data_IF_239319874789
#
_entry.id   IF_239319874789
#
_cell.length_a   1.000
_cell.length_b   1.000
_cell.length_c   1.000
_cell.angle_alpha   90.00
_cell.angle_beta   90.00
_cell.angle_gamma   90.00
#
_symmetry.space_group_name_H-M   'P 1'
#
loop_
_entity.id
_entity.type
_entity.pdbx_description
1 polymer ?
#
# COMPACT_ATOMS: atom_id res chain seq x y z
N UNK A 1 -4.95 -9.10 -5.88
CA UNK A 1 -3.37 -8.57 -6.24
C UNK A 1 -3.67 -7.63 -7.45
N UNK A 2 -3.11 -6.53 -6.92
CA UNK A 2 -3.09 -5.73 -8.05
C UNK A 2 -2.10 -4.97 -8.48
N UNK A 3 -1.51 -3.97 -9.42
CA UNK A 3 -0.42 -3.57 -10.08
C UNK A 3 -0.72 -2.46 -10.69
N UNK A 4 0.40 -0.98 -10.59
CA UNK A 4 0.08 0.04 -11.67
C UNK A 4 1.77 0.58 -11.79
N UNK A 5 1.91 0.94 -12.52
CA UNK A 5 3.33 0.68 -13.18
C UNK A 5 4.45 0.04 -12.44
N UNK A 6 5.14 0.45 -11.32
CA UNK A 6 6.47 0.27 -10.77
C UNK A 6 5.61 -0.26 -9.30
N UNK A 7 4.10 0.31 -8.82
CA UNK A 7 3.87 -0.43 -7.92
C UNK A 7 2.89 -1.81 -7.73
N UNK A 8 3.11 -2.95 -6.52
CA UNK A 8 2.46 -4.21 -6.43
C UNK A 8 1.97 -4.02 -5.27
N UNK A 9 0.28 -4.05 -5.06
CA UNK A 9 -0.33 -5.01 -3.81
C UNK A 9 -0.37 -6.23 -3.83
N UNK A 10 -0.16 -6.84 -2.69
CA UNK A 10 -0.08 -8.60 -2.93
C UNK A 10 -1.16 -8.49 -1.06
N UNK A 11 -2.06 -9.52 -1.36
CA UNK A 11 -2.10 -9.82 -0.01
C UNK A 11 -1.18 -11.40 0.51
N UNK A 12 -0.41 -11.07 1.64
CA UNK A 12 0.58 -11.80 1.80
C UNK A 12 0.09 -12.78 2.78
N UNK A 13 0.05 -14.09 3.12
CA UNK A 13 -0.25 -15.27 3.92
C UNK A 13 1.10 -15.79 4.85
N UNK A 14 1.72 -15.22 5.75
CA UNK A 14 2.57 -15.66 6.04
C UNK A 14 3.29 -15.32 7.67
N UNK A 15 3.70 -16.15 8.41
CA UNK A 15 4.04 -15.85 10.13
C UNK A 15 4.57 -14.66 10.17
N UNK A 16 5.57 -13.70 9.43
CA UNK A 16 6.17 -12.74 9.59
C UNK A 16 6.56 -12.12 8.31
N UNK A 17 6.30 -11.22 7.56
CA UNK A 17 6.74 -10.70 6.22
C UNK A 17 7.97 -9.84 6.71
N UNK A 18 7.85 -9.47 7.62
CA UNK A 18 9.52 -8.30 7.96
C UNK A 18 10.16 -9.31 8.34
N UNK A 19 10.59 -10.18 9.00
CA UNK A 19 11.47 -11.45 8.90
C UNK A 19 11.77 -11.68 7.64
N UNK A 20 10.95 -12.20 6.46
CA UNK A 20 11.76 -12.76 5.42
C UNK A 20 12.34 -11.23 4.51
N UNK A 21 11.75 -9.80 5.15
CA UNK A 21 12.36 -8.86 3.99
C UNK A 21 14.15 -8.89 4.93
N UNK A 22 14.15 -8.83 5.86
CA UNK A 22 15.32 -8.86 6.96
C UNK A 22 16.19 -9.52 6.75
N UNK A 23 15.45 -11.01 5.58
CA UNK A 23 16.93 -11.94 5.54
C UNK A 23 17.02 -11.89 4.03
N UNK A 24 16.44 -11.25 3.36
CA UNK A 24 16.52 -10.82 1.93
C UNK A 24 17.24 -9.01 1.46
N UNK A 25 17.52 -8.63 2.94
CA UNK A 25 17.67 -7.43 3.00
C UNK A 25 18.34 -6.45 1.73
N UNK A 26 19.38 -7.25 1.20
CA UNK A 26 20.11 -6.79 -0.29
C UNK A 26 18.72 -6.66 -1.27
N UNK A 27 17.76 -7.21 -1.32
CA UNK A 27 16.60 -6.91 -2.08
C UNK A 27 15.79 -5.91 -2.27
N UNK A 28 15.47 -4.72 -1.14
CA UNK A 28 14.94 -4.26 -0.87
C UNK A 28 15.59 -2.51 -0.28
N UNK A 29 15.08 -1.67 -0.53
CA UNK A 29 15.30 -0.45 0.05
C UNK A 29 14.51 -0.03 1.07
N UNK A 30 15.30 -0.12 2.69
CA UNK A 30 14.37 0.26 3.75
C UNK A 30 14.73 1.30 4.15
N UNK A 31 15.66 2.32 3.79
CA UNK A 31 16.33 3.57 4.16
C UNK A 31 15.20 4.71 4.98
N UNK A 32 13.81 4.72 4.29
CA UNK A 32 13.08 5.00 4.76
C UNK A 32 12.21 4.46 6.13
N UNK A 33 12.84 3.93 6.69
CA UNK A 33 11.77 3.13 8.08
C UNK A 33 12.26 4.07 8.93
N UNK A 34 11.83 3.62 10.22
CA UNK A 34 11.85 4.69 11.13
C UNK A 34 13.40 3.83 12.19
N UNK A 35 14.10 4.51 12.22
CA UNK A 35 15.05 3.98 13.20
C UNK A 35 15.02 2.41 14.42
N UNK A 36 13.78 3.25 15.10
CA UNK A 36 13.60 2.60 16.23
C UNK A 36 12.03 1.50 15.75
N UNK A 37 11.78 1.38 15.09
CA UNK A 37 11.09 0.82 13.98
C UNK A 37 10.69 -0.82 14.51
N UNK A 38 9.16 -1.17 14.53
CA UNK A 38 9.02 -2.05 15.77
C UNK A 38 9.87 -3.59 14.91
N UNK A 39 10.19 -3.27 13.88
CA UNK A 39 10.54 -4.76 13.59
C UNK A 39 11.74 -4.98 13.60
N UNK A 40 12.58 -3.97 14.34
CA UNK A 40 14.16 -4.05 13.89
C UNK A 40 14.56 -4.14 12.29
N UNK A 41 13.93 -3.19 10.93
CA UNK A 41 14.25 -3.42 10.29
C UNK A 41 16.00 -2.35 9.92
N UNK A 42 16.81 -3.27 9.40
CA UNK A 42 17.86 -2.17 9.33
C UNK A 42 17.85 -0.75 8.59
N UNK A 43 18.33 0.20 8.13
CA UNK A 43 18.08 1.60 6.91
C UNK A 43 19.08 1.06 5.77
N UNK A 44 18.59 0.44 4.94
CA UNK A 44 19.56 0.46 3.89
C UNK A 44 19.40 0.77 2.47
N UNK A 45 20.20 0.65 1.65
CA UNK A 45 20.14 0.76 -0.07
C UNK A 45 19.31 2.23 -0.38
N UNK A 46 19.62 3.53 0.44
CA UNK A 46 18.45 4.20 0.00
C UNK A 46 18.96 4.58 -2.05
N UNK A 47 17.86 4.78 -2.72
CA UNK A 47 17.70 4.94 -3.79
C UNK A 47 18.73 4.62 -4.93
N UNK A 48 18.50 3.24 -4.29
CA UNK A 48 19.65 1.93 -5.14
C UNK A 48 18.54 1.59 -5.99
N UNK A 49 18.93 2.10 -7.65
CA UNK A 49 17.83 1.25 -8.79
C UNK A 49 17.51 0.03 -8.83
N UNK A 50 16.33 -0.16 -9.22
CA UNK A 50 15.57 -2.02 -9.26
C UNK A 50 15.46 -2.73 -7.87
N UNK A 51 15.25 -2.21 -6.62
CA UNK A 51 15.69 -2.61 -5.88
C UNK A 51 13.86 -2.51 -5.15
N UNK A 52 12.57 -3.03 -4.40
CA UNK A 52 12.08 -3.06 -4.37
C UNK A 52 11.83 -2.37 -2.77
N UNK A 53 10.40 -1.64 -2.70
CA UNK A 53 10.39 -0.69 -1.07
C UNK A 53 9.14 -0.96 -0.60
N UNK A 54 9.26 -1.60 0.72
CA UNK A 54 7.73 -1.21 1.37
C UNK A 54 7.12 0.43 1.60
N UNK A 55 6.23 0.55 0.58
CA UNK A 55 5.88 2.15 0.38
C UNK A 55 5.34 2.40 1.79
N UNK A 56 4.90 1.66 2.75
CA UNK A 56 3.96 1.70 4.02
C UNK A 56 5.01 1.82 5.07
N UNK A 57 6.46 1.76 4.84
CA UNK A 57 7.31 1.70 5.71
C UNK A 57 7.43 1.00 7.18
N UNK A 58 6.42 -0.19 7.40
CA UNK A 58 6.07 -0.83 8.18
C UNK A 58 4.93 -0.29 8.65
N UNK A 59 3.91 0.44 8.06
CA UNK A 59 2.81 0.50 8.43
C UNK A 59 1.72 -0.29 7.83
N UNK A 60 0.84 -1.29 8.48
CA UNK A 60 0.14 -2.35 7.92
C UNK A 60 -0.87 -1.58 6.89
N UNK A 61 -1.25 -2.20 6.31
CA UNK A 61 -2.29 -1.69 5.11
C UNK A 61 -3.26 -3.14 5.35
N UNK A 62 -4.70 -2.53 5.87
CA UNK A 62 -5.63 -3.09 6.66
C UNK A 62 -6.70 -3.43 5.53
N UNK A 63 -7.00 -2.55 4.82
CA UNK A 63 -8.22 -3.10 3.75
C UNK A 63 -7.49 -2.37 2.43
N UNK A 64 -7.54 -3.28 1.01
CA UNK A 64 -7.73 -2.42 -0.01
C UNK A 64 -9.11 -2.85 -0.83
N UNK A 65 -9.09 -1.66 -1.33
CA UNK A 65 -10.41 -1.72 -2.78
C UNK A 65 -10.19 -1.23 -4.08
N UNK A 66 -9.80 -1.84 -4.70
CA UNK A 66 -9.48 -2.29 -5.90
C UNK A 66 -10.44 -2.31 -6.94
N UNK A 67 -11.43 -1.20 -7.95
CA UNK A 67 -12.71 -1.14 -8.64
C UNK A 67 -12.50 -1.44 -10.12
N UNK A 68 -11.08 -0.75 -10.80
CA UNK A 68 -10.45 -0.53 -12.40
C UNK A 68 -9.22 -0.42 -12.05
N UNK A 69 -8.43 -0.40 -13.25
CA UNK A 69 -7.27 0.24 -13.39
C UNK A 69 -6.74 1.63 -13.22
N UNK A 70 -5.68 2.18 -12.17
CA UNK A 70 -5.93 3.60 -11.39
C UNK A 70 -7.22 4.00 -10.81
N UNK A 71 -7.56 3.25 -10.23
CA UNK A 71 -9.25 3.33 -9.68
C UNK A 71 -9.36 2.55 -7.98
N UNK A 72 -8.72 2.51 -7.25
CA UNK A 72 -8.65 2.30 -5.36
C UNK A 72 -8.64 2.74 -4.55
N UNK A 73 -9.18 2.44 -3.52
CA UNK A 73 -8.69 2.78 -2.19
C UNK A 73 -7.77 1.99 -1.36
N UNK A 74 -7.43 2.76 -0.37
CA UNK A 74 -6.28 2.20 0.50
C UNK A 74 -6.68 2.49 2.25
N UNK A 75 -6.42 1.47 2.90
CA UNK A 75 -6.51 2.16 4.12
C UNK A 75 -5.48 1.20 5.16
N UNK A 76 -4.87 2.30 5.52
CA UNK A 76 -2.97 1.73 6.52
C UNK A 76 -3.45 2.60 7.62
N UNK A 77 -2.81 1.81 8.90
CA UNK A 77 -3.13 2.08 10.24
C UNK A 77 -2.36 3.22 10.32
N UNK A 78 -3.06 3.42 11.49
CA UNK A 78 -2.37 5.31 11.92
C UNK A 78 -2.00 6.64 10.45
N UNK A 79 -2.35 6.14 9.61
CA UNK A 79 -2.88 6.67 8.43
C UNK A 79 -3.95 7.45 7.64
N UNK A 80 -3.89 8.27 7.05
CA UNK A 80 -4.93 9.09 6.00
C UNK A 80 -5.45 8.36 5.27
N UNK A 81 -6.82 7.73 4.80
CA UNK A 81 -7.34 6.59 3.46
C UNK A 81 -6.54 7.27 2.37
N UNK A 82 -5.67 6.35 1.61
CA UNK A 82 -5.54 7.21 0.04
C UNK A 82 -6.23 6.61 -0.86
N UNK A 83 -6.98 7.53 -1.70
CA UNK A 83 -7.59 7.45 -2.86
C UNK A 83 -7.57 7.62 -3.85
N UNK A 84 -7.36 6.95 -4.95
CA UNK A 84 -7.04 6.83 -6.30
C UNK A 84 -8.34 6.56 -7.47
N UNK A 85 -8.74 7.63 -8.30
CA UNK A 85 -9.47 7.75 -9.02
C UNK A 85 -9.00 8.65 -10.26
N UNK A 86 -9.03 7.51 -11.42
CA UNK A 86 -8.58 8.30 -12.50
C UNK A 86 -9.44 9.32 -12.93
N UNK A 87 -9.22 9.86 -14.15
CA UNK A 87 -9.72 11.25 -14.62
C UNK A 87 -10.72 12.11 -13.68
N UNK A 88 -10.16 11.98 -11.86
CA UNK A 88 -11.24 12.98 -11.23
C UNK A 88 -10.23 13.61 -10.71
N UNK A 89 -10.22 14.87 -10.77
CA UNK A 89 -9.49 15.96 -10.03
C UNK A 89 -9.64 15.49 -8.32
N UNK A 90 -7.53 15.66 -8.53
CA UNK A 90 -7.37 15.32 -7.02
C UNK A 90 -8.05 16.00 -5.87
N UNK A 91 -8.31 17.36 -5.86
CA UNK A 91 -8.90 17.73 -4.89
C UNK A 91 -10.63 17.41 -4.62
N UNK A 92 -11.34 16.49 -5.64
CA UNK A 92 -12.51 16.35 -5.25
C UNK A 92 -13.03 14.85 -5.06
N UNK A 93 -11.80 14.27 -4.85
CA UNK A 93 -11.42 12.53 -4.66
C UNK A 93 -11.00 13.47 -2.94
N UNK A 94 -10.41 13.75 -2.45
CA UNK A 94 -10.12 14.61 -1.25
C UNK A 94 -11.17 15.16 -0.90
N UNK A 95 -12.12 15.76 -0.63
CA UNK A 95 -12.96 16.29 -0.44
C UNK A 95 -14.43 15.61 -0.27
N UNK A 96 -14.49 14.94 -1.54
CA UNK A 96 -16.17 14.33 -1.69
C UNK A 96 -16.15 12.56 -1.72
N UNK A 97 -15.07 12.39 -2.11
CA UNK A 97 -15.27 10.88 -2.10
C UNK A 97 -14.61 10.17 -0.75
N UNK A 98 -15.32 9.11 -0.54
CA UNK A 98 -14.82 8.30 0.86
C UNK A 98 -13.86 6.97 0.70
N UNK A 99 -13.52 6.30 1.41
CA UNK A 99 -13.07 5.06 1.22
C UNK A 99 -14.44 4.25 1.22
N UNK A 100 -15.32 4.47 1.96
CA UNK A 100 -16.87 3.59 1.90
C UNK A 100 -17.62 3.35 0.77
N UNK A 101 -17.15 4.61 0.04
CA UNK A 101 -18.06 4.76 -1.26
C UNK A 101 -17.54 4.07 -2.64
N UNK A 102 -15.64 3.58 -2.29
CA UNK A 102 -15.39 2.46 -2.95
C UNK A 102 -15.73 1.07 -2.52
N UNK A 103 -15.76 1.04 -1.23
CA UNK A 103 -15.86 -0.17 -0.20
C UNK A 103 -18.04 -0.71 -0.74
N UNK A 104 -18.55 0.37 -1.14
CA UNK A 104 -20.19 0.12 -1.14
C UNK A 104 -20.61 0.09 -2.78
N UNK A 105 -19.61 0.93 -4.05
CA UNK A 105 -19.72 0.01 -5.23
C UNK A 105 -19.03 -1.06 -5.41
N UNK A 106 -17.97 -1.53 -4.42
CA UNK A 106 -17.38 -3.28 -4.65
C UNK A 106 -18.41 -3.93 -4.52
N UNK A 107 -19.58 -4.00 -3.32
CA UNK A 107 -20.21 -4.58 -2.60
C UNK A 107 -21.77 -4.72 -3.37
N UNK A 108 -22.08 -3.34 -4.09
CA UNK A 108 -23.32 -3.60 -4.56
C UNK A 108 -23.36 -4.05 -6.51
N UNK A 109 -22.06 -4.45 -6.74
CA UNK A 109 -21.58 -4.98 -7.60
C UNK A 109 -21.59 -6.51 -7.45
N UNK A 110 -21.38 -7.11 -5.96
CA UNK A 110 -21.55 -8.39 -5.91
C UNK A 110 -23.09 -9.18 -5.23
N UNK A 111 -23.99 -8.18 -5.21
CA UNK A 111 -25.19 -8.39 -4.65
C UNK A 111 -26.26 -8.52 -6.55
N UNK A 112 -25.58 -8.08 -7.63
CA UNK A 112 -26.44 -8.20 -8.78
C UNK A 112 -25.96 -9.23 -9.99
#
# INVERSE_FOLDING_TARGET
MYTDTDSLVYHIECDDVYETMIRDIARFDTSDYLSDNVYGMPLMNKKVPGLMKDENNGAIMTEFVGLRAKMYAVRVDGRKDVKKAKDVKNNIVARTITFDDYTRCLNEEIEM
#
